data_IF_319848571346
#
_entry.id   IF_319848571346
#
_cell.length_a   1.000
_cell.length_b   1.000
_cell.length_c   1.000
_cell.angle_alpha   90.00
_cell.angle_beta   90.00
_cell.angle_gamma   90.00
#
_symmetry.space_group_name_H-M   'P 1'
#
loop_
_entity.id
_entity.type
_entity.pdbx_description
1 polymer ?
#
# COMPACT_ATOMS: atom_id res chain seq x y z
N UNK A 1 -9.65 -2.04 -19.04
CA UNK A 1 -9.94 -0.71 -18.91
C UNK A 1 -11.10 -0.36 -19.86
N UNK A 2 -10.53 -0.13 -21.37
CA UNK A 2 -12.01 -0.06 -21.90
C UNK A 2 -13.12 -0.46 -22.25
N UNK A 3 -13.18 -2.07 -21.19
CA UNK A 3 -14.49 -2.85 -21.20
C UNK A 3 -15.06 -2.68 -19.86
N UNK A 4 -14.08 -2.23 -18.99
CA UNK A 4 -14.73 -1.82 -17.94
C UNK A 4 -15.26 -0.01 -17.27
N UNK A 5 -14.56 0.20 -18.24
CA UNK A 5 -14.81 1.99 -18.39
C UNK A 5 -14.79 2.22 -16.46
N UNK A 6 -14.37 1.75 -15.48
CA UNK A 6 -14.16 2.13 -14.23
C UNK A 6 -14.21 3.35 -13.44
N UNK A 7 -15.38 3.93 -12.87
CA UNK A 7 -15.35 5.23 -12.16
C UNK A 7 -13.76 5.69 -11.69
N UNK A 8 -13.54 4.98 -11.06
CA UNK A 8 -12.37 4.95 -9.96
C UNK A 8 -11.27 4.10 -10.53
N UNK A 9 -10.10 4.98 -10.96
CA UNK A 9 -8.51 3.85 -11.41
C UNK A 9 -7.80 4.37 -10.79
N UNK A 10 -7.12 2.91 -10.23
CA UNK A 10 -6.08 3.52 -9.25
C UNK A 10 -4.42 2.68 -9.80
N UNK A 11 -3.92 3.25 -9.80
CA UNK A 11 -2.33 3.15 -10.30
C UNK A 11 -0.97 3.53 -9.31
N UNK A 12 -0.05 3.43 -9.73
CA UNK A 12 1.47 3.70 -9.25
C UNK A 12 1.57 4.99 -9.16
N UNK A 13 1.88 5.67 -8.25
CA UNK A 13 2.10 7.36 -8.53
C UNK A 13 3.59 7.36 -8.37
N UNK A 14 4.03 8.00 -10.33
CA UNK A 14 4.92 8.20 -10.82
C UNK A 14 6.11 8.97 -9.74
N UNK A 15 5.55 10.25 -9.00
CA UNK A 15 6.74 11.15 -8.99
C UNK A 15 7.01 10.84 -7.47
N UNK A 16 6.58 9.86 -6.88
CA UNK A 16 6.57 9.53 -5.23
C UNK A 16 6.88 8.18 -5.32
N UNK A 17 6.37 7.08 -6.34
CA UNK A 17 7.11 5.55 -6.34
C UNK A 17 7.90 6.06 -7.34
N UNK A 18 9.50 5.57 -6.85
CA UNK A 18 10.26 5.58 -8.39
C UNK A 18 10.77 4.23 -8.62
N UNK A 19 9.92 3.30 -8.16
CA UNK A 19 10.29 1.95 -8.80
C UNK A 19 10.52 1.66 -10.25
N UNK A 20 10.94 1.74 -11.13
CA UNK A 20 11.19 1.23 -12.85
C UNK A 20 9.98 1.07 -13.18
N UNK A 21 9.40 -0.25 -12.75
CA UNK A 21 7.90 -1.02 -13.24
C UNK A 21 7.24 -0.13 -13.03
N UNK A 22 7.04 0.37 -12.10
CA UNK A 22 5.65 1.64 -11.19
C UNK A 22 5.57 2.52 -12.13
N UNK A 23 6.61 3.25 -12.01
CA UNK A 23 7.11 4.32 -13.35
C UNK A 23 6.23 3.69 -14.68
N UNK A 24 7.02 3.28 -15.31
CA UNK A 24 6.37 2.41 -16.62
C UNK A 24 4.77 2.15 -16.83
N UNK A 25 4.22 1.89 -15.43
CA UNK A 25 2.71 1.44 -15.60
C UNK A 25 1.99 2.55 -15.73
N UNK A 26 2.26 3.53 -15.06
CA UNK A 26 1.73 4.68 -14.44
C UNK A 26 1.81 5.10 -15.73
N UNK A 27 2.68 5.81 -16.46
CA UNK A 27 2.56 6.29 -17.88
C UNK A 27 1.86 5.37 -19.36
N UNK A 28 1.91 4.23 -19.41
CA UNK A 28 1.62 3.41 -20.00
C UNK A 28 -0.30 3.69 -19.58
N UNK A 29 -0.44 3.69 -18.56
CA UNK A 29 -2.05 4.06 -18.13
C UNK A 29 -2.26 5.44 -18.60
N UNK A 30 -1.62 6.14 -18.37
CA UNK A 30 -2.16 7.94 -18.77
C UNK A 30 -1.90 8.30 -20.27
N UNK A 31 -0.93 7.42 -20.76
CA UNK A 31 -1.12 7.58 -22.20
C UNK A 31 -2.33 7.01 -23.43
N UNK A 32 -2.80 5.46 -22.62
CA UNK A 32 -3.64 5.15 -22.81
C UNK A 32 -4.79 5.33 -22.37
N UNK A 33 -5.25 6.55 -21.36
CA UNK A 33 -5.89 7.27 -20.99
C UNK A 33 -6.29 8.37 -22.20
N UNK A 34 -5.16 9.53 -22.60
CA UNK A 34 -5.10 10.45 -23.39
C UNK A 34 -5.75 10.35 -24.93
N UNK A 35 -5.62 9.09 -25.46
CA UNK A 35 -6.61 8.56 -26.10
C UNK A 35 -7.77 7.95 -26.49
N UNK A 36 -8.54 8.02 -25.15
CA UNK A 36 -10.12 7.20 -24.77
C UNK A 36 -11.10 8.62 -24.64
N UNK A 37 -12.13 8.71 -25.25
CA UNK A 37 -13.35 9.58 -25.52
C UNK A 37 -13.76 9.62 -23.48
N UNK A 38 -13.96 8.39 -23.46
CA UNK A 38 -13.72 8.07 -22.38
C UNK A 38 -12.99 8.20 -20.86
N UNK A 39 -13.27 8.87 -19.74
CA UNK A 39 -12.23 9.07 -18.81
C UNK A 39 -12.83 8.82 -17.71
N UNK A 40 -11.60 8.52 -16.40
CA UNK A 40 -12.50 8.04 -15.59
C UNK A 40 -12.64 9.45 -14.42
N UNK A 41 -13.48 9.42 -13.63
CA UNK A 41 -14.15 10.33 -12.87
C UNK A 41 -12.95 10.36 -11.32
N UNK A 42 -12.16 9.83 -10.95
CA UNK A 42 -11.14 9.70 -9.95
C UNK A 42 -9.71 9.00 -10.88
N UNK A 43 -8.98 9.53 -10.39
CA UNK A 43 -7.64 8.41 -10.42
C UNK A 43 -6.69 8.53 -8.96
N UNK A 44 -6.64 7.48 -8.52
CA UNK A 44 -5.69 7.61 -6.97
C UNK A 44 -4.38 6.87 -7.20
N UNK A 45 -3.47 7.72 -7.37
CA UNK A 45 -2.25 6.65 -7.17
C UNK A 45 -1.75 6.47 -5.66
N UNK A 46 -0.92 5.48 -5.66
CA UNK A 46 -0.84 4.56 -4.62
C UNK A 46 1.01 4.67 -4.73
N UNK A 47 1.80 4.55 -3.18
CA UNK A 47 3.28 4.01 -3.35
C UNK A 47 3.61 2.94 -2.43
N UNK A 48 4.19 1.94 -2.93
CA UNK A 48 4.62 0.90 -2.50
C UNK A 48 6.33 1.05 -1.88
N UNK A 49 7.24 1.63 -2.51
CA UNK A 49 8.20 2.25 -2.59
C UNK A 49 8.64 3.61 -2.20
N UNK A 50 8.93 4.05 -1.10
CA UNK A 50 9.02 5.15 -1.30
C UNK A 50 10.23 5.65 -0.95
N UNK A 51 11.07 6.71 -1.83
CA UNK A 51 12.46 7.55 -1.73
C UNK A 51 12.84 7.97 -0.05
N UNK A 52 14.02 7.39 0.59
CA UNK A 52 14.34 7.40 1.45
C UNK A 52 12.81 7.17 2.82
N UNK A 53 11.96 6.63 2.29
CA UNK A 53 11.05 5.73 3.41
C UNK A 53 10.78 4.25 3.57
N UNK A 54 11.97 3.50 3.18
CA UNK A 54 12.16 2.22 3.25
C UNK A 54 10.97 1.40 4.48
N UNK A 55 10.84 2.12 5.26
CA UNK A 55 10.30 1.88 6.96
C UNK A 55 9.37 2.00 6.92
N UNK A 56 8.66 2.95 6.05
CA UNK A 56 7.48 3.70 6.09
C UNK A 56 6.17 2.26 5.28
N UNK A 57 4.89 2.17 6.01
CA UNK A 57 4.14 2.85 7.10
C UNK A 57 4.83 2.13 8.68
N UNK A 58 5.21 3.20 9.28
CA UNK A 58 5.73 2.99 10.82
C UNK A 58 4.47 2.77 11.47
N UNK A 59 4.93 1.74 12.94
CA UNK A 59 3.56 1.67 13.63
C UNK A 59 3.24 -0.09 13.67
N UNK A 60 1.93 -0.49 14.40
CA UNK A 60 1.49 -1.68 14.60
C UNK A 60 0.43 -1.84 13.25
N UNK A 61 0.25 -3.43 12.74
CA UNK A 61 -0.36 -3.02 11.91
C UNK A 61 -1.98 -3.01 11.72
N UNK A 62 -2.61 -2.82 12.78
CA UNK A 62 -4.06 -2.34 13.21
C UNK A 62 -4.15 -0.84 13.71
N UNK A 63 -2.15 0.04 13.57
CA UNK A 63 -2.65 1.59 13.52
C UNK A 63 -3.40 2.01 12.04
N UNK A 64 -3.91 3.08 12.36
CA UNK A 64 -3.61 4.20 10.99
C UNK A 64 -2.33 4.38 10.25
N UNK A 65 -2.68 4.82 9.15
CA UNK A 65 -1.86 4.93 8.36
C UNK A 65 -1.45 6.55 8.30
N UNK A 66 -0.01 7.17 8.82
CA UNK A 66 0.43 8.37 8.86
C UNK A 66 1.09 9.10 7.20
N UNK A 67 1.13 10.31 7.14
CA UNK A 67 2.08 10.08 5.43
C UNK A 67 3.33 10.13 6.05
N UNK A 68 4.16 10.09 4.68
CA UNK A 68 5.54 10.11 5.09
C UNK A 68 6.18 10.51 5.77
N UNK A 69 7.24 10.50 6.59
CA UNK A 69 8.21 11.67 6.90
C UNK A 69 8.77 12.46 5.98
N UNK A 70 9.11 12.05 5.33
CA UNK A 70 10.12 12.67 4.22
C UNK A 70 9.43 12.69 2.93
N UNK A 71 8.52 13.84 2.45
CA UNK A 71 7.94 14.24 1.44
C UNK A 71 8.27 15.48 0.79
N UNK A 72 8.74 15.43 -0.70
CA UNK A 72 8.79 16.67 -1.53
C UNK A 72 7.87 17.58 -1.43
N UNK A 73 7.61 18.85 -0.41
CA UNK A 73 7.26 20.08 -0.53
C UNK A 73 7.08 20.70 -1.88
N UNK A 74 7.73 20.46 -3.17
CA UNK A 74 7.30 21.12 -4.44
C UNK A 74 6.49 20.21 -5.22
N UNK A 75 5.97 18.82 -4.66
CA UNK A 75 4.54 18.37 -5.15
C UNK A 75 3.72 18.83 -4.18
N UNK A 76 2.52 19.47 -5.15
CA UNK A 76 1.03 19.32 -4.48
C UNK A 76 0.13 18.03 -4.80
N UNK A 77 0.27 17.26 -3.41
CA UNK A 77 -0.59 16.22 -2.93
C UNK A 77 -1.19 16.24 -2.70
N UNK A 78 -2.49 15.45 -2.70
CA UNK A 78 -3.73 15.57 -2.69
C UNK A 78 -4.07 14.32 -1.83
N UNK A 79 -3.56 13.94 -0.30
CA UNK A 79 -3.87 12.62 0.21
C UNK A 79 -5.20 12.29 0.53
N UNK A 80 -5.60 11.19 -0.05
CA UNK A 80 -7.23 10.66 0.07
C UNK A 80 -7.00 9.38 0.98
N UNK A 81 -7.29 9.38 2.36
CA UNK A 81 -7.12 8.25 3.49
C UNK A 81 -8.48 7.43 3.30
N UNK A 82 -8.36 6.26 3.34
CA UNK A 82 -9.37 5.35 3.57
C UNK A 82 -9.81 4.40 4.88
N UNK A 83 -10.64 4.92 5.63
CA UNK A 83 -10.83 3.92 6.45
C UNK A 83 -11.52 2.65 6.05
N UNK A 84 -10.79 1.32 6.36
CA UNK A 84 -10.88 0.27 6.51
C UNK A 84 -11.50 -0.14 7.04
N UNK A 85 -13.01 -0.77 7.39
CA UNK A 85 -13.57 -1.54 8.00
C UNK A 85 -12.67 -3.47 8.96
N UNK A 86 -13.22 -3.58 9.82
CA UNK A 86 -12.44 -4.96 10.18
C UNK A 86 -12.68 -6.39 9.09
N UNK A 87 -13.31 -6.37 7.94
CA UNK A 87 -13.79 -6.96 7.40
C UNK A 87 -12.81 -6.50 5.69
N UNK A 88 -13.06 -5.46 5.58
CA UNK A 88 -12.07 -4.93 4.50
C UNK A 88 -10.78 -4.91 4.63
N UNK A 89 -9.80 -5.28 5.62
CA UNK A 89 -8.94 -5.62 6.91
C UNK A 89 -8.96 -7.02 6.25
N UNK A 90 -9.77 -7.83 6.81
CA UNK A 90 -9.43 -9.21 6.30
C UNK A 90 -9.07 -9.63 5.29
N UNK A 91 -10.03 -8.88 4.09
CA UNK A 91 -9.99 -9.80 2.47
C UNK A 91 -8.81 -9.09 2.33
N UNK A 92 -8.35 -7.81 2.24
CA UNK A 92 -7.03 -7.26 2.32
C UNK A 92 -5.94 -8.09 2.68
N UNK A 93 -5.91 -8.56 3.67
CA UNK A 93 -4.81 -9.92 4.35
C UNK A 93 -5.12 -11.05 3.38
N UNK A 94 -6.46 -11.19 2.97
CA UNK A 94 -6.60 -12.89 2.17
C UNK A 94 -6.03 -12.38 0.89
N UNK A 95 -6.11 -11.44 0.42
CA UNK A 95 -5.79 -11.44 -1.63
C UNK A 95 -4.02 -10.93 -1.19
N UNK A 96 -3.82 -10.45 0.04
CA UNK A 96 -2.20 -10.57 0.06
C UNK A 96 -1.68 -12.07 -0.08
N UNK A 97 -2.23 -12.59 0.85
CA UNK A 97 -1.92 -14.28 1.40
C UNK A 97 -1.75 -14.74 0.22
N UNK A 98 -2.78 -14.83 -0.77
CA UNK A 98 -2.86 -15.48 -2.36
C UNK A 98 -1.43 -15.22 -3.00
N UNK A 99 -0.77 -14.50 -2.97
CA UNK A 99 0.25 -13.88 -3.68
C UNK A 99 1.39 -14.63 -3.80
N UNK A 100 1.89 -15.36 -4.05
CA UNK A 100 3.01 -17.02 -3.67
C UNK A 100 4.20 -15.82 -2.67
N UNK A 101 4.60 -15.19 -3.88
CA UNK A 101 6.03 -14.32 -3.57
C UNK A 101 5.90 -13.71 -2.27
N UNK A 102 4.80 -13.27 -1.62
CA UNK A 102 4.65 -12.28 -0.67
C UNK A 102 4.50 -13.62 1.12
N UNK A 103 5.01 -15.21 0.88
CA UNK A 103 4.65 -15.86 1.91
C UNK A 103 6.51 -16.69 1.96
N UNK A 104 6.88 -15.58 3.04
CA UNK A 104 8.86 -15.71 3.18
C UNK A 104 8.46 -17.01 4.10
N UNK A 105 8.95 -18.46 3.68
CA UNK A 105 9.19 -19.05 4.76
C UNK A 105 9.75 -18.98 5.92
N UNK A 106 9.15 -18.10 6.76
CA UNK A 106 9.66 -17.74 7.86
C UNK A 106 10.60 -18.83 8.65
N UNK A 107 11.93 -19.18 9.24
CA UNK A 107 12.45 -20.37 9.86
C UNK A 107 11.48 -19.89 11.38
N UNK A 108 11.39 -21.03 12.13
CA UNK A 108 10.18 -21.42 12.97
C UNK A 108 11.60 -20.36 14.14
N UNK A 109 12.30 -20.72 14.53
CA UNK A 109 13.24 -20.03 15.11
C UNK A 109 12.95 -18.29 14.88
N UNK A 110 12.49 -18.27 13.56
CA UNK A 110 12.52 -16.77 13.60
C UNK A 110 11.39 -16.01 14.36
N UNK A 111 10.03 -17.10 13.63
CA UNK A 111 8.78 -16.38 14.22
C UNK A 111 8.62 -16.79 16.11
N UNK A 112 9.09 -17.51 16.69
CA UNK A 112 9.28 -17.61 17.94
C UNK A 112 9.78 -16.63 18.99
N UNK A 113 11.17 -15.96 18.12
CA UNK A 113 11.79 -15.18 18.67
C UNK A 113 11.51 -13.63 18.72
N UNK A 114 10.72 -13.30 17.26
CA UNK A 114 9.59 -12.63 17.40
C UNK A 114 8.45 -12.51 18.09
N UNK A 115 7.79 -13.63 18.49
CA UNK A 115 6.57 -13.83 19.30
C UNK A 115 7.08 -13.39 20.53
N UNK A 116 8.05 -13.80 21.03
CA UNK A 116 8.74 -13.76 22.26
C UNK A 116 8.87 -11.71 22.68
N UNK A 117 9.69 -11.46 21.87
CA UNK A 117 10.10 -10.16 21.89
C UNK A 117 8.91 -9.15 21.67
N UNK A 118 7.78 -9.06 20.85
CA UNK A 118 6.44 -8.96 20.82
C UNK A 118 6.00 -8.59 22.16
N UNK A 119 5.81 -10.02 22.89
CA UNK A 119 5.15 -10.00 24.20
C UNK A 119 5.93 -9.34 25.36
N UNK A 120 7.26 -9.45 24.99
CA UNK A 120 7.94 -8.78 25.94
C UNK A 120 8.01 -7.32 26.10
N UNK A 121 7.25 -6.66 24.78
CA UNK A 121 7.24 -5.65 24.20
C UNK A 121 5.81 -4.75 25.17
N UNK A 122 5.24 -5.52 25.65
CA UNK A 122 3.69 -5.35 25.72
C UNK A 122 2.77 -5.37 24.63
N UNK A 123 3.44 -5.54 23.72
CA UNK A 123 2.67 -5.66 22.45
C UNK A 123 1.62 -6.71 22.24
N UNK A 124 0.52 -7.00 21.74
CA UNK A 124 -0.35 -7.73 20.92
C UNK A 124 0.08 -8.00 19.80
N UNK A 125 0.43 -9.80 19.35
CA UNK A 125 0.54 -10.12 18.22
C UNK A 125 0.20 -9.71 17.21
N UNK A 126 0.29 -9.33 15.70
CA UNK A 126 -0.75 -8.59 14.78
C UNK A 126 -1.42 -10.40 14.54
N UNK A 127 -2.82 -9.81 14.13
CA UNK A 127 -3.85 -11.02 13.80
C UNK A 127 -3.34 -11.55 11.93
N UNK A 128 -2.49 -10.39 11.52
CA UNK A 128 -2.24 -11.20 10.07
C UNK A 128 -1.06 -11.30 9.65
N UNK A 129 -0.26 -12.33 11.20
CA UNK A 129 1.12 -12.86 11.22
C UNK A 129 2.39 -11.63 11.39
N UNK A 130 3.52 -12.25 11.22
CA UNK A 130 4.82 -11.96 11.59
C UNK A 130 5.64 -11.36 10.35
N UNK A 131 4.92 -11.15 9.20
CA UNK A 131 5.24 -10.77 7.65
C UNK A 131 5.55 -9.31 7.70
N UNK A 132 6.44 -8.47 7.67
CA UNK A 132 6.40 -7.11 7.69
C UNK A 132 5.76 -6.80 6.67
N UNK A 133 6.13 -6.98 5.18
CA UNK A 133 4.88 -6.56 4.47
C UNK A 133 3.52 -7.09 4.76
N UNK A 134 2.86 -8.07 5.38
CA UNK A 134 1.27 -7.70 5.75
C UNK A 134 1.33 -6.58 6.96
N UNK A 135 1.98 -6.59 7.84
CA UNK A 135 2.22 -5.46 8.87
C UNK A 135 2.19 -4.10 8.13
N UNK A 136 2.76 -3.91 7.01
CA UNK A 136 2.69 -2.41 6.05
C UNK A 136 1.54 -2.28 5.28
N UNK A 137 1.26 -3.66 4.44
CA UNK A 137 -0.09 -3.36 3.71
C UNK A 137 -1.20 -3.40 4.69
N UNK A 138 -1.40 -4.38 5.41
CA UNK A 138 -3.18 -4.30 6.24
C UNK A 138 -2.97 -3.54 7.22
N UNK A 139 -3.38 -1.89 7.21
CA UNK A 139 -3.51 -0.60 7.91
C UNK A 139 -4.74 -0.50 8.16
N UNK A 140 -5.44 0.00 9.39
CA UNK A 140 -6.96 0.16 9.38
C UNK A 140 -7.40 1.68 8.67
N UNK A 141 -6.25 2.22 7.80
CA UNK A 141 -6.40 3.05 6.63
C UNK A 141 -5.81 2.70 5.19
N UNK A 142 -6.28 2.90 4.36
CA UNK A 142 -5.45 2.85 3.02
C UNK A 142 -5.39 4.38 2.20
N UNK A 143 -3.68 4.59 2.61
CA UNK A 143 -3.27 5.93 1.82
C UNK A 143 -3.46 5.86 0.08
N UNK A 144 -3.92 6.77 -0.30
CA UNK A 144 -3.77 7.21 -1.58
C UNK A 144 -3.47 8.74 -1.79
N UNK A 145 -3.35 9.48 -3.13
CA UNK A 145 -2.71 10.93 -3.51
C UNK A 145 -3.71 10.81 -5.27
N UNK A 146 -4.49 11.75 -4.84
CA UNK A 146 -6.14 12.16 -5.56
C UNK A 146 -5.31 12.53 -6.76
N UNK A 147 -5.02 12.15 -7.94
CA UNK A 147 -4.18 12.82 -9.41
C UNK A 147 -5.21 13.08 -10.16
N UNK A 148 -6.55 13.32 -10.40
CA UNK A 148 -7.37 13.75 -10.34
C UNK A 148 -8.63 13.54 -10.11
#
# INVERSE_FOLDING_TARGET
>A
ILRARPDVLVLPHSAIDPHPDHVCAHAAVIEALEGLEWQPQTILGYANHLHDNDRWPMGNSGDGIALPPVFDTALTLRPCCLLLSSEQQRDKAMALGMMHDLQPRAALKRRVRRSIQTLLAGRKPSPWGENEFFRKAVRRHALFWRLK
#
